data_IF_980722085367
#
_entry.id   IF_980722085367
#
_cell.length_a   1.000
_cell.length_b   1.000
_cell.length_c   1.000
_cell.angle_alpha   90.00
_cell.angle_beta   90.00
_cell.angle_gamma   90.00
#
_symmetry.space_group_name_H-M   'P 1'
#
loop_
_entity.id
_entity.type
_entity.pdbx_description
1 polymer ?
#
# COMPACT_ATOMS: atom_id res chain seq x y z
N UNK A 1 3.27 16.02 10.08
CA UNK A 1 2.47 14.93 10.39
C UNK A 1 2.04 13.90 9.85
N UNK A 2 2.48 12.64 10.95
CA UNK A 2 2.61 11.40 10.59
C UNK A 2 1.11 10.80 9.49
N UNK A 3 1.55 9.93 8.45
CA UNK A 3 0.13 9.70 8.18
C UNK A 3 0.37 8.32 8.00
N UNK A 4 -0.76 7.43 7.54
CA UNK A 4 -0.50 5.81 7.66
C UNK A 4 -1.15 5.55 6.38
N UNK A 5 -0.66 5.23 5.37
CA UNK A 5 -1.12 4.13 4.29
C UNK A 5 -1.01 2.95 4.31
N UNK A 6 -2.68 2.44 4.44
CA UNK A 6 -2.69 0.85 4.27
C UNK A 6 -3.44 1.05 2.78
N UNK A 7 -2.57 0.30 1.34
CA UNK A 7 -2.79 -0.18 0.58
C UNK A 7 -2.99 -1.50 0.32
N UNK A 8 -4.24 -1.64 -0.05
CA UNK A 8 -4.62 -2.78 -0.50
C UNK A 8 -4.60 -3.18 -2.64
N UNK A 9 -3.83 -3.85 -2.93
CA UNK A 9 -3.57 -4.20 -3.97
C UNK A 9 -3.20 -5.55 -4.27
N UNK A 10 -3.62 -5.64 -5.77
CA UNK A 10 -3.79 -7.06 -6.42
C UNK A 10 -2.70 -7.59 -6.02
N UNK A 11 -3.03 -8.89 -5.69
CA UNK A 11 -1.66 -9.92 -4.92
C UNK A 11 -0.15 -9.96 -6.04
N UNK A 12 -0.67 -9.70 -7.31
CA UNK A 12 0.20 -9.89 -8.52
C UNK A 12 1.21 -8.82 -8.74
N UNK A 13 0.61 -7.23 -8.16
CA UNK A 13 1.57 -6.64 -7.99
C UNK A 13 2.16 -6.00 -6.73
N UNK A 14 1.99 -6.67 -6.13
CA UNK A 14 2.68 -6.35 -4.41
C UNK A 14 3.90 -6.67 -4.29
N UNK A 15 4.57 -7.21 -5.19
CA UNK A 15 6.01 -7.37 -5.17
C UNK A 15 6.54 -6.66 -5.56
N UNK A 16 6.24 -5.74 -6.88
CA UNK A 16 6.97 -5.00 -7.46
C UNK A 16 6.19 -3.79 -6.85
N UNK A 17 5.26 -3.56 -6.36
CA UNK A 17 4.84 -1.91 -5.85
C UNK A 17 5.85 -1.80 -4.15
N UNK A 18 5.95 -3.24 -3.55
CA UNK A 18 6.84 -3.45 -2.38
C UNK A 18 8.04 -2.63 -2.61
N UNK A 19 8.96 -3.20 -3.41
CA UNK A 19 10.04 -3.44 -4.14
C UNK A 19 9.93 -1.87 -4.18
N UNK A 20 9.21 -1.18 -5.35
CA UNK A 20 9.02 0.10 -5.59
C UNK A 20 9.26 1.08 -4.54
N UNK A 21 8.67 0.71 -3.40
CA UNK A 21 8.55 1.70 -2.34
C UNK A 21 9.69 1.79 -1.50
N UNK A 22 10.12 0.58 -1.33
CA UNK A 22 11.28 0.43 -0.43
C UNK A 22 12.72 0.50 -1.14
N UNK A 23 12.43 0.93 -2.56
CA UNK A 23 13.99 1.78 -3.05
C UNK A 23 14.06 3.35 -3.23
N UNK A 24 12.72 3.60 -2.98
CA UNK A 24 11.87 4.80 -2.64
C UNK A 24 12.43 5.30 -1.30
N UNK A 25 12.81 4.65 -0.37
CA UNK A 25 13.18 4.63 1.28
C UNK A 25 12.07 4.95 2.04
N UNK A 26 10.97 4.24 1.26
CA UNK A 26 9.71 4.33 2.31
C UNK A 26 9.91 3.21 3.23
N UNK A 27 9.17 3.31 4.16
CA UNK A 27 9.32 2.09 5.17
C UNK A 27 7.68 1.17 5.47
N UNK A 28 7.70 0.07 4.62
CA UNK A 28 7.07 -0.37 4.07
C UNK A 28 6.41 -1.91 4.97
N UNK A 29 5.40 -2.15 4.95
CA UNK A 29 5.31 -3.52 5.79
C UNK A 29 4.26 -4.51 5.21
N UNK A 30 4.49 -5.52 4.63
CA UNK A 30 3.37 -6.61 4.16
C UNK A 30 3.03 -7.56 5.20
N UNK A 31 1.24 -6.97 5.33
CA UNK A 31 0.50 -8.16 5.93
C UNK A 31 0.42 -9.47 5.10
N UNK A 32 0.64 -10.45 5.46
CA UNK A 32 0.41 -11.65 5.20
C UNK A 32 -1.03 -12.06 5.29
N UNK A 33 -1.96 -12.33 4.44
CA UNK A 33 -3.19 -12.47 4.46
C UNK A 33 -3.56 -13.92 4.54
N UNK A 34 -3.37 -14.53 5.94
CA UNK A 34 -3.83 -15.97 6.20
C UNK A 34 -5.47 -16.50 6.25
N UNK A 35 -5.80 -15.24 6.62
CA UNK A 35 -7.88 -16.12 7.06
C UNK A 35 -8.43 -15.94 5.93
N UNK A 36 -9.46 -16.38 5.27
CA UNK A 36 -10.30 -16.34 4.15
C UNK A 36 -10.98 -14.83 3.86
N UNK A 37 -10.85 -14.30 5.44
CA UNK A 37 -11.61 -12.84 4.74
C UNK A 37 -10.87 -12.31 3.64
N UNK A 38 -9.73 -11.84 3.88
CA UNK A 38 -9.27 -10.83 3.16
C UNK A 38 -7.95 -12.02 1.97
N UNK A 39 -8.63 -11.61 0.52
CA UNK A 39 -8.91 -12.58 -0.29
C UNK A 39 -7.37 -13.30 -0.86
N UNK A 40 -7.60 -14.22 -1.38
CA UNK A 40 -5.72 -14.81 -1.47
C UNK A 40 -5.73 -13.97 -3.16
N UNK A 41 -6.38 -12.66 -3.53
CA UNK A 41 -6.55 -12.00 -4.62
C UNK A 41 -5.60 -10.86 -4.33
N UNK A 42 -5.07 -10.35 -3.23
CA UNK A 42 -4.92 -9.02 -2.41
C UNK A 42 -3.68 -9.21 -1.92
N UNK A 43 -3.17 -7.79 -1.67
CA UNK A 43 -1.93 -8.05 -0.44
C UNK A 43 -2.04 -6.66 -0.06
N UNK A 44 -1.66 -6.41 1.12
CA UNK A 44 -1.95 -5.34 1.87
C UNK A 44 -1.01 -4.80 2.41
N UNK A 45 -0.29 -3.49 2.20
CA UNK A 45 1.14 -2.63 2.39
C UNK A 45 0.42 -1.96 3.26
N UNK A 46 1.49 -1.99 4.48
CA UNK A 46 1.29 -1.13 5.51
C UNK A 46 2.59 0.28 5.83
N UNK A 47 2.38 1.60 4.81
CA UNK A 47 3.49 2.57 4.97
C UNK A 47 3.41 3.82 6.32
N UNK A 48 4.55 3.91 6.97
CA UNK A 48 4.45 5.22 7.85
C UNK A 48 4.94 6.07 6.81
N UNK A 49 3.96 7.53 6.74
CA UNK A 49 5.26 8.72 6.05
C UNK A 49 4.70 9.95 6.70
N UNK A 50 5.50 10.69 6.14
CA UNK A 50 4.82 12.40 6.55
C UNK A 50 3.67 12.84 5.59
N UNK A 51 3.10 13.64 6.20
CA UNK A 51 2.17 14.86 5.54
C UNK A 51 2.23 14.79 3.49
N UNK A 52 3.22 15.16 3.61
CA UNK A 52 3.67 15.67 2.16
C UNK A 52 4.58 14.54 1.36
N UNK A 53 4.74 13.43 1.68
CA UNK A 53 5.13 12.55 0.83
C UNK A 53 4.02 11.44 0.89
N UNK A 54 3.05 11.95 1.13
CA UNK A 54 1.44 11.35 0.78
C UNK A 54 1.20 11.31 -0.78
N UNK A 55 1.22 12.13 -1.47
CA UNK A 55 1.23 12.06 -3.00
C UNK A 55 2.31 11.45 -3.69
N UNK A 56 3.33 11.72 -3.33
CA UNK A 56 4.18 10.69 -4.00
C UNK A 56 4.20 9.01 -3.77
N UNK A 57 4.18 8.62 -2.59
CA UNK A 57 3.89 7.46 -2.47
C UNK A 57 2.95 6.64 -2.92
N UNK A 58 1.30 7.49 -2.75
CA UNK A 58 0.40 7.26 -3.72
C UNK A 58 1.09 7.18 -5.64
N UNK A 59 1.46 7.99 -5.71
CA UNK A 59 2.08 7.69 -7.02
C UNK A 59 2.62 6.80 -7.79
N UNK A 60 3.84 5.92 -6.74
CA UNK A 60 4.44 5.11 -6.89
C UNK A 60 3.69 3.62 -6.68
N UNK A 61 2.52 3.73 -6.06
CA UNK A 61 1.56 2.66 -6.18
C UNK A 61 0.99 2.39 -7.27
N UNK A 62 0.69 3.94 -7.80
CA UNK A 62 -0.65 3.51 -9.15
C UNK A 62 0.45 3.58 -10.32
N UNK A 63 1.60 3.75 -10.05
CA UNK A 63 2.23 3.22 -11.75
C UNK A 63 2.94 1.91 -11.56
N UNK A 64 3.05 1.13 -10.43
CA UNK A 64 3.65 0.43 -10.11
C UNK A 64 2.19 -1.06 -10.47
N UNK A 65 0.75 -0.04 -9.72
CA UNK A 65 -0.02 -0.95 -10.10
C UNK A 65 -0.35 -1.50 -11.67
N UNK A 66 -0.63 -2.96 -12.49
CA UNK A 66 -1.10 -2.82 -13.69
C UNK A 66 -2.14 -2.39 -13.73
N UNK A 67 -2.41 -2.16 -15.10
CA UNK A 67 -4.03 -1.85 -15.67
C UNK A 67 -5.04 -1.93 -15.41
N UNK A 68 -6.01 -1.30 -15.23
CA UNK A 68 -7.29 -2.46 -14.59
C UNK A 68 -7.78 -3.02 -15.96
N UNK A 69 -8.23 -4.43 -15.72
CA UNK A 69 -8.52 -4.82 -17.11
C UNK A 69 -10.23 -4.82 -17.32
N UNK A 70 -10.92 -5.39 -15.87
CA UNK A 70 -12.37 -5.40 -15.88
C UNK A 70 -12.81 -4.09 -15.22
N UNK A 71 -13.81 -3.48 -15.89
CA UNK A 71 -14.56 -2.37 -15.45
C UNK A 71 -15.07 -2.32 -13.78
N UNK A 72 -15.16 -3.12 -13.59
CA UNK A 72 -15.74 -3.39 -12.16
C UNK A 72 -15.06 -3.46 -10.76
N UNK A 73 -13.45 -3.91 -11.43
CA UNK A 73 -12.35 -4.05 -10.23
C UNK A 73 -11.24 -2.72 -9.98
N UNK A 74 -11.12 -2.35 -8.91
CA UNK A 74 -9.93 -1.47 -9.40
C UNK A 74 -8.59 -2.72 -9.05
N UNK A 75 -7.45 -1.91 -9.11
CA UNK A 75 -6.35 -2.87 -9.04
C UNK A 75 -5.70 -2.06 -7.26
N UNK A 76 -6.02 -0.65 -7.00
CA UNK A 76 -5.26 -0.40 -5.56
C UNK A 76 -6.45 -0.02 -5.07
N UNK A 77 -6.78 -0.09 -4.23
CA UNK A 77 -7.34 1.03 -2.77
C UNK A 77 -6.28 1.16 -1.76
N UNK A 78 -6.35 2.49 -1.63
CA UNK A 78 -5.26 3.56 -0.71
C UNK A 78 -6.29 4.17 0.33
N UNK A 79 -6.13 3.46 1.92
CA UNK A 79 -6.68 4.61 2.82
C UNK A 79 -5.29 5.65 3.37
N UNK A 80 -5.93 6.16 3.88
CA UNK A 80 -4.92 7.44 4.80
C UNK A 80 -5.47 7.79 5.73
N UNK A 81 -4.82 7.38 6.82
CA UNK A 81 -5.35 7.49 8.17
C UNK A 81 -4.04 8.73 9.06
N UNK A 82 -4.58 9.33 9.57
CA UNK A 82 -3.99 10.27 10.61
C UNK A 82 -3.75 8.96 11.70
N UNK A 83 -2.37 9.74 11.95
CA UNK A 83 -1.57 8.86 13.22
C UNK A 83 -0.84 10.06 14.42
N UNK A 84 -1.91 9.68 15.48
CA UNK A 84 -1.94 10.50 16.27
C UNK A 84 -0.53 10.01 17.54
N UNK A 85 0.11 8.98 17.73
CA UNK A 85 0.88 8.50 18.15
C UNK A 85 1.82 7.32 17.44
N UNK A 86 3.03 7.13 17.87
CA UNK A 86 3.73 6.03 17.14
C UNK A 86 4.76 5.56 17.54
N UNK A 87 4.85 4.69 18.19
CA UNK A 87 5.46 3.83 19.06
C UNK A 87 6.37 2.74 18.41
N UNK A 88 7.24 2.23 18.45
CA UNK A 88 8.17 1.45 18.28
C UNK A 88 8.89 0.80 19.73
N UNK A 89 8.36 -0.65 20.53
CA UNK A 89 8.64 -1.18 21.45
C UNK A 89 9.72 -2.13 20.85
#
# INVERSE_FOLDING_TARGET
MMKLIVAVVHHTDGEEILRALTEAHYSVTRIASSGGFLRRRTATLLLGVQADQVAAARQLIREHSAPQVDAGFKRATVFVLNVERYEQV
#
